data_IF_136211045863
#
_entry.id   IF_136211045863
#
_cell.length_a   1.000
_cell.length_b   1.000
_cell.length_c   1.000
_cell.angle_alpha   90.00
_cell.angle_beta   90.00
_cell.angle_gamma   90.00
#
_symmetry.space_group_name_H-M   'P 1'
#
loop_
_entity.id
_entity.type
_entity.pdbx_description
1 polymer ?
#
# COMPACT_ATOMS: atom_id res chain seq x y z
N UNK A 1 16.44 16.70 26.30
CA UNK A 1 15.00 16.74 27.19
C UNK A 1 13.97 15.26 26.31
N UNK A 2 14.01 14.34 27.26
CA UNK A 2 13.13 12.97 26.53
C UNK A 2 12.28 13.49 25.84
N UNK A 3 11.49 13.45 24.76
CA UNK A 3 10.42 14.05 23.95
C UNK A 3 9.45 13.19 24.73
N UNK A 4 8.36 13.97 25.33
CA UNK A 4 7.17 13.36 26.12
C UNK A 4 6.33 12.51 25.02
N UNK A 5 5.96 10.89 24.63
CA UNK A 5 5.48 10.16 23.70
C UNK A 5 4.31 10.59 24.32
N UNK A 6 3.13 10.78 23.20
CA UNK A 6 1.81 10.82 23.30
C UNK A 6 1.33 9.19 23.37
N UNK A 7 -0.17 9.39 23.75
CA UNK A 7 -0.54 8.58 24.12
C UNK A 7 -1.17 7.75 22.32
N UNK A 8 -1.23 6.53 21.76
CA UNK A 8 -1.16 6.13 20.99
C UNK A 8 -2.92 5.90 20.56
N UNK A 9 -3.47 5.84 21.38
CA UNK A 9 -4.77 6.08 21.69
C UNK A 9 -5.63 7.21 21.67
N UNK A 10 -5.02 8.58 21.83
CA UNK A 10 -5.45 9.36 21.75
C UNK A 10 -5.73 10.64 20.55
N UNK A 11 -6.80 10.98 19.97
CA UNK A 11 -6.50 11.68 19.07
C UNK A 11 -6.12 13.13 19.22
N UNK A 12 -5.59 13.22 18.55
CA UNK A 12 -5.13 15.16 18.44
C UNK A 12 -5.96 16.01 17.88
N UNK A 13 -5.81 17.01 18.06
CA UNK A 13 -6.96 18.31 17.35
C UNK A 13 -6.86 18.47 16.47
N UNK A 14 -8.11 18.74 15.72
CA UNK A 14 -8.20 18.59 14.30
C UNK A 14 -8.47 16.85 13.77
N UNK A 15 -7.91 15.95 14.14
CA UNK A 15 -8.88 14.90 14.14
C UNK A 15 -9.67 14.32 14.21
N UNK A 16 -10.53 14.29 13.21
CA UNK A 16 -12.09 13.35 13.48
C UNK A 16 -12.54 11.40 13.78
N UNK A 17 -12.91 12.10 14.92
CA UNK A 17 -13.34 10.23 15.28
C UNK A 17 -15.09 9.94 14.03
N UNK A 18 -14.73 8.64 13.87
CA UNK A 18 -16.17 8.05 13.17
C UNK A 18 -16.06 7.17 14.23
N UNK A 19 -17.68 6.55 13.88
CA UNK A 19 -18.45 5.70 14.64
C UNK A 19 -18.08 4.80 13.87
N UNK A 20 -17.27 3.56 14.19
CA UNK A 20 -16.88 2.26 13.14
C UNK A 20 -16.56 1.10 14.57
N UNK A 21 -17.39 -0.16 14.22
CA UNK A 21 -16.76 -1.23 15.13
C UNK A 21 -16.02 -2.12 14.32
N UNK A 22 -15.05 -1.87 12.95
CA UNK A 22 -14.16 -2.71 12.79
C UNK A 22 -13.00 -3.05 13.09
N UNK A 23 -12.24 -1.36 13.74
CA UNK A 23 -11.39 -1.64 14.41
C UNK A 23 -11.13 -3.21 15.48
N UNK A 24 -12.51 -3.00 16.19
CA UNK A 24 -12.57 -3.82 17.33
C UNK A 24 -12.48 -5.11 16.54
N UNK A 25 -13.65 -5.23 15.58
CA UNK A 25 -13.57 -6.59 14.87
C UNK A 25 -12.23 -7.01 14.67
N UNK A 26 -11.61 -6.32 14.36
CA UNK A 26 -10.10 -6.97 13.62
C UNK A 26 -9.11 -6.97 14.72
N UNK A 27 -9.06 -6.27 15.61
CA UNK A 27 -8.10 -6.80 16.77
C UNK A 27 -8.43 -7.73 17.85
N UNK A 28 -10.02 -8.21 18.24
CA UNK A 28 -10.59 -9.71 18.42
C UNK A 28 -10.12 -10.37 17.92
N UNK A 29 -10.09 -10.32 16.37
CA UNK A 29 -10.11 -11.46 15.47
C UNK A 29 -8.53 -12.03 15.80
N UNK A 30 -7.63 -11.15 15.16
CA UNK A 30 -6.25 -10.85 15.60
C UNK A 30 -5.82 -12.28 16.51
N UNK A 31 -6.48 -11.34 17.90
CA UNK A 31 -6.34 -11.89 19.38
C UNK A 31 -6.08 -13.34 19.39
N UNK A 32 -7.58 -14.01 18.93
CA UNK A 32 -7.76 -15.29 18.88
C UNK A 32 -7.09 -15.70 17.70
N UNK A 33 -6.00 -14.90 16.81
CA UNK A 33 -5.22 -16.27 15.82
C UNK A 33 -3.98 -16.95 15.84
N UNK A 34 -4.41 -17.95 16.51
CA UNK A 34 -3.28 -18.82 16.92
C UNK A 34 -2.72 -19.69 15.94
N UNK A 35 -2.18 -19.44 14.97
CA UNK A 35 -1.55 -20.61 13.88
C UNK A 35 -0.40 -20.92 13.86
N UNK A 36 -0.28 -22.01 15.97
CA UNK A 36 0.14 -22.61 15.99
C UNK A 36 -0.23 -23.84 16.26
N UNK A 37 -1.59 -23.62 15.96
CA UNK A 37 -2.99 -24.80 16.33
C UNK A 37 -2.99 -25.44 14.81
N UNK A 38 -2.81 -24.41 13.71
CA UNK A 38 -3.24 -24.84 12.54
C UNK A 38 -2.41 -26.20 11.79
N UNK A 39 -3.08 -26.91 11.49
CA UNK A 39 -2.84 -28.51 10.90
C UNK A 39 -2.78 -28.30 9.38
N UNK A 40 -2.09 -29.51 9.49
CA UNK A 40 -2.32 -29.73 7.25
C UNK A 40 -3.40 -30.13 6.84
N UNK A 41 -4.38 -30.65 7.33
CA UNK A 41 -5.66 -30.67 7.13
C UNK A 41 -6.58 -29.86 7.14
N UNK A 42 -6.18 -28.43 8.39
CA UNK A 42 -7.48 -26.90 8.04
C UNK A 42 -6.43 -26.79 6.37
N UNK A 43 -5.10 -26.92 6.15
CA UNK A 43 -4.74 -26.23 5.05
C UNK A 43 -5.45 -26.90 3.63
N UNK A 44 -5.64 -27.89 3.87
CA UNK A 44 -6.55 -29.05 2.86
C UNK A 44 -8.05 -28.92 3.19
N UNK A 45 -8.88 -28.62 4.01
CA UNK A 45 -10.13 -28.36 4.02
C UNK A 45 -10.57 -26.76 3.23
N UNK A 46 -9.47 -26.08 3.57
CA UNK A 46 -9.24 -24.34 3.14
C UNK A 46 -9.12 -24.18 1.47
N UNK A 47 -8.30 -25.29 0.93
CA UNK A 47 -8.08 -25.17 -0.48
C UNK A 47 -9.37 -25.79 -0.88
N UNK A 48 -9.94 -26.79 -0.81
CA UNK A 48 -11.49 -26.85 -1.10
C UNK A 48 -12.50 -26.19 -1.77
N UNK A 49 -11.96 -24.85 -0.48
CA UNK A 49 -13.63 -24.39 -0.57
C UNK A 49 -13.33 -23.11 -1.72
N UNK A 50 -14.55 -22.75 -2.59
CA UNK A 50 -14.29 -21.25 -3.43
C UNK A 50 -14.65 -20.23 -2.68
N UNK A 51 -15.12 -20.15 -1.26
CA UNK A 51 -15.08 -18.77 0.02
C UNK A 51 -14.50 -19.34 1.11
N UNK A 52 -13.94 -18.25 0.89
CA UNK A 52 -12.31 -18.82 3.12
C UNK A 52 -13.67 -17.84 3.62
N UNK A 53 -13.74 -18.60 4.70
CA UNK A 53 -13.82 -18.23 5.90
C UNK A 53 -12.83 -17.44 6.68
N UNK A 54 -12.66 -16.65 7.53
CA UNK A 54 -11.41 -15.62 8.35
C UNK A 54 -10.52 -17.51 8.82
N UNK A 55 -11.25 -17.95 9.53
CA UNK A 55 -10.28 -19.42 9.62
C UNK A 55 -9.78 -20.27 8.77
N UNK A 56 -10.19 -20.33 7.55
CA UNK A 56 -9.50 -21.01 6.17
C UNK A 56 -8.64 -19.67 5.87
N UNK A 57 -8.53 -18.85 5.95
CA UNK A 57 -7.67 -17.42 5.60
C UNK A 57 -6.85 -17.62 6.25
N UNK A 58 -7.16 -17.49 7.82
CA UNK A 58 -6.32 -17.59 8.78
C UNK A 58 -4.91 -19.18 8.19
N UNK A 59 -5.37 -20.29 7.67
CA UNK A 59 -4.88 -21.17 7.49
C UNK A 59 -4.10 -21.35 6.74
N UNK A 60 -4.58 -20.93 5.30
CA UNK A 60 -3.94 -20.27 4.50
C UNK A 60 -2.31 -19.36 4.46
N UNK A 61 -2.22 -18.51 5.88
CA UNK A 61 -1.26 -17.79 6.35
C UNK A 61 -0.23 -18.70 7.43
N UNK A 62 -0.62 -19.66 7.86
CA UNK A 62 0.33 -20.36 8.68
C UNK A 62 0.46 -21.20 8.23
N UNK A 63 2.03 -21.45 9.19
CA UNK A 63 3.54 -22.19 8.51
C UNK A 63 3.03 -23.63 7.84
N UNK A 64 1.79 -24.41 8.52
CA UNK A 64 0.99 -25.01 8.08
C UNK A 64 0.76 -25.43 6.26
N UNK A 65 0.50 -23.97 5.87
CA UNK A 65 0.58 -24.02 4.19
C UNK A 65 1.65 -23.85 3.52
N UNK A 66 3.12 -23.66 4.58
CA UNK A 66 4.34 -23.91 3.50
C UNK A 66 4.41 -24.89 2.35
N UNK A 67 4.13 -26.09 2.66
CA UNK A 67 3.84 -27.23 1.62
C UNK A 67 2.64 -27.12 0.88
N UNK A 68 1.80 -26.38 0.77
CA UNK A 68 1.50 -25.75 -0.12
C UNK A 68 0.88 -25.24 -1.38
N UNK A 69 2.37 -24.62 -1.06
CA UNK A 69 2.20 -23.15 -2.32
C UNK A 69 2.31 -23.39 -3.45
N UNK A 70 2.35 -24.44 -4.13
CA UNK A 70 2.15 -24.85 -5.40
C UNK A 70 0.49 -24.51 -5.32
N UNK A 71 -0.19 -25.37 -4.63
CA UNK A 71 -1.74 -25.86 -4.66
C UNK A 71 -2.24 -24.26 -4.39
N UNK A 72 -1.96 -23.79 -3.72
CA UNK A 72 -2.09 -22.13 -3.58
C UNK A 72 -2.05 -21.06 -4.80
N UNK A 73 -0.76 -20.92 -5.47
CA UNK A 73 -0.65 -20.83 -7.02
C UNK A 73 -1.70 -20.90 -7.79
N UNK A 74 -1.65 -22.60 -7.80
CA UNK A 74 -2.68 -23.11 -8.60
C UNK A 74 -3.96 -22.57 -9.05
N UNK A 75 -4.58 -22.67 -7.93
CA UNK A 75 -6.02 -21.85 -7.27
C UNK A 75 -5.82 -20.39 -7.65
N UNK A 76 -5.02 -19.62 -7.11
CA UNK A 76 -4.66 -18.38 -6.91
C UNK A 76 -4.43 -17.90 -9.08
N UNK A 77 -4.09 -18.39 -9.65
CA UNK A 77 -3.40 -18.30 -10.77
C UNK A 77 -5.22 -18.07 -11.53
N UNK A 78 -5.98 -19.00 -11.36
CA UNK A 78 -7.64 -19.36 -11.49
C UNK A 78 -8.47 -18.40 -11.44
N UNK A 79 -8.61 -18.26 -10.26
CA UNK A 79 -8.91 -16.51 -9.48
C UNK A 79 -8.66 -15.51 -10.28
N UNK A 80 -7.12 -15.46 -10.50
CA UNK A 80 -6.43 -13.80 -11.20
C UNK A 80 -7.40 -14.10 -12.46
N UNK A 81 -6.92 -14.93 -13.28
CA UNK A 81 -7.59 -14.86 -14.60
C UNK A 81 -9.46 -14.36 -14.64
N UNK A 82 -9.88 -15.43 -13.66
CA UNK A 82 -11.45 -15.46 -13.91
C UNK A 82 -11.57 -13.60 -13.56
N UNK A 83 -11.32 -12.87 -12.89
CA UNK A 83 -11.47 -11.59 -12.24
C UNK A 83 -10.37 -10.55 -13.22
N UNK A 84 -9.22 -10.98 -13.57
CA UNK A 84 -8.42 -9.76 -14.37
C UNK A 84 -8.35 -10.45 -15.61
N UNK A 85 -8.45 -11.45 -16.15
CA UNK A 85 -8.17 -12.39 -17.65
C UNK A 85 -6.69 -11.93 -17.30
N UNK A 86 -5.82 -11.61 -18.46
CA UNK A 86 -4.39 -11.41 -18.32
C UNK A 86 -4.13 -9.71 -18.33
N UNK A 87 -4.98 -9.16 -18.11
CA UNK A 87 -4.30 -7.53 -17.62
C UNK A 87 -3.16 -7.44 -16.75
N UNK A 88 -2.29 -6.45 -17.01
CA UNK A 88 -1.43 -6.26 -15.58
C UNK A 88 -1.97 -4.46 -15.95
N UNK A 89 -2.35 -3.92 -14.77
CA UNK A 89 -2.09 -2.57 -14.75
C UNK A 89 -0.73 -1.64 -14.79
N UNK A 90 -0.29 -0.78 -14.82
CA UNK A 90 1.10 -0.03 -15.26
C UNK A 90 0.36 1.41 -14.49
N UNK A 91 1.68 1.85 -13.05
CA UNK A 91 1.52 2.92 -13.16
C UNK A 91 2.95 3.29 -12.58
N UNK A 92 3.10 4.49 -12.45
CA UNK A 92 4.42 5.69 -11.58
C UNK A 92 4.18 5.96 -10.28
N UNK A 93 4.49 6.29 -9.03
CA UNK A 93 4.47 7.25 -7.86
C UNK A 93 5.72 8.56 -8.45
N UNK A 94 4.62 9.33 -8.10
CA UNK A 94 5.43 10.91 -7.72
C UNK A 94 5.12 11.56 -6.20
N UNK A 95 6.82 11.66 -5.89
CA UNK A 95 6.74 12.49 -4.57
C UNK A 95 7.06 13.80 -4.95
N UNK A 96 6.13 14.27 -4.15
CA UNK A 96 6.17 15.95 -4.38
C UNK A 96 6.29 16.50 -3.35
N UNK A 97 6.55 16.14 -2.04
CA UNK A 97 7.36 16.34 -1.01
C UNK A 97 7.99 15.28 -0.11
N UNK A 98 9.04 15.57 0.54
CA UNK A 98 9.56 15.05 1.48
C UNK A 98 9.66 14.99 3.31
N UNK A 99 9.02 16.33 3.33
CA UNK A 99 8.73 16.79 4.99
C UNK A 99 7.97 16.07 5.66
N UNK A 100 8.52 15.63 6.76
CA UNK A 100 7.49 14.61 7.32
C UNK A 100 7.92 15.08 8.88
N UNK A 101 6.88 15.01 9.66
CA UNK A 101 6.57 15.59 11.14
C UNK A 101 6.90 14.44 12.23
N UNK A 102 6.24 13.10 11.62
CA UNK A 102 6.71 11.75 12.39
C UNK A 102 7.73 10.98 12.44
N UNK A 103 8.59 10.29 13.39
CA UNK A 103 9.39 10.09 13.89
C UNK A 103 9.20 8.56 13.87
N UNK A 104 9.31 7.92 12.75
CA UNK A 104 9.57 6.70 12.80
C UNK A 104 10.42 5.76 12.32
N UNK A 105 10.99 4.37 12.94
CA UNK A 105 12.39 4.19 12.93
C UNK A 105 12.54 3.58 11.85
N UNK A 106 11.61 2.93 11.14
CA UNK A 106 11.43 2.82 9.58
C UNK A 106 12.10 3.45 8.26
N UNK A 107 11.90 4.51 8.37
CA UNK A 107 11.23 5.71 7.55
C UNK A 107 12.44 5.95 6.86
N UNK A 108 13.01 6.61 5.97
CA UNK A 108 13.92 7.14 5.05
C UNK A 108 13.61 8.91 5.46
N UNK A 109 12.55 9.49 5.41
CA UNK A 109 11.93 10.58 5.82
C UNK A 109 11.45 11.11 7.43
N UNK A 110 12.01 10.36 8.06
CA UNK A 110 12.07 10.26 9.46
C UNK A 110 12.58 11.96 10.07
N UNK A 111 11.65 12.33 10.66
CA UNK A 111 11.88 14.02 11.18
C UNK A 111 13.32 14.08 11.85
N UNK A 112 13.71 13.23 12.39
CA UNK A 112 15.37 12.91 12.59
C UNK A 112 16.70 13.00 11.97
N UNK A 113 15.96 12.37 10.94
CA UNK A 113 16.78 11.80 9.59
C UNK A 113 17.44 13.36 9.10
N UNK A 114 18.82 12.84 8.87
CA UNK A 114 19.57 14.22 8.21
C UNK A 114 19.56 13.94 6.75
N UNK A 115 18.58 14.30 6.06
CA UNK A 115 18.49 14.22 4.43
C UNK A 115 17.97 15.15 3.97
N UNK A 116 18.37 15.73 2.99
CA UNK A 116 18.03 17.02 1.82
C UNK A 116 16.14 16.75 1.31
N UNK A 117 15.89 17.84 2.40
CA UNK A 117 13.94 18.08 2.40
C UNK A 117 14.07 19.14 0.84
N UNK A 118 12.98 18.23 0.46
CA UNK A 118 12.09 19.20 -1.01
C UNK A 118 11.27 18.97 -0.81
N UNK A 119 10.00 19.89 -1.83
CA UNK A 119 8.68 20.41 -2.33
C UNK A 119 8.87 20.75 -3.70
N UNK A 120 7.92 20.25 -4.48
CA UNK A 120 8.13 21.14 -5.78
C UNK A 120 7.07 21.97 -5.45
N UNK A 121 7.09 23.14 -6.54
CA UNK A 121 6.42 23.96 -7.03
C UNK A 121 5.36 23.39 -7.89
N UNK A 122 4.35 24.05 -8.03
CA UNK A 122 3.11 23.64 -9.24
C UNK A 122 3.74 23.60 -10.79
N UNK A 123 4.77 24.53 -11.02
CA UNK A 123 5.20 24.03 -12.16
C UNK A 123 6.63 23.54 -12.41
N UNK A 124 7.06 23.04 -11.21
CA UNK A 124 8.03 21.96 -11.17
C UNK A 124 7.24 20.46 -11.58
N UNK A 125 5.68 20.19 -10.39
CA UNK A 125 5.33 19.14 -11.24
C UNK A 125 4.33 19.18 -12.03
N UNK A 126 4.05 20.29 -12.51
CA UNK A 126 3.22 20.04 -14.01
C UNK A 126 4.82 19.52 -15.15
N UNK A 127 6.28 20.26 -14.98
CA UNK A 127 7.48 19.10 -15.90
C UNK A 127 7.28 17.52 -15.49
N UNK A 128 7.43 17.16 -14.23
CA UNK A 128 7.27 16.07 -13.78
C UNK A 128 6.08 14.96 -14.56
N UNK A 129 5.20 15.39 -14.00
CA UNK A 129 3.41 14.99 -14.71
C UNK A 129 4.04 14.97 -15.85
N UNK A 130 4.66 15.38 -16.94
CA UNK A 130 4.45 15.22 -18.57
C UNK A 130 5.48 14.45 -18.87
N UNK A 131 6.80 15.13 -17.94
CA UNK A 131 7.88 13.43 -18.27
C UNK A 131 7.32 12.42 -18.12
N UNK A 132 6.32 11.83 -16.75
CA UNK A 132 5.70 10.84 -16.93
C UNK A 132 4.91 10.47 -17.72
N UNK A 133 4.11 11.33 -18.51
CA UNK A 133 2.78 11.10 -18.82
C UNK A 133 3.42 10.87 -20.77
N UNK A 134 4.50 11.10 -21.16
CA UNK A 134 5.28 10.80 -22.14
C UNK A 134 5.71 9.72 -22.38
N UNK A 135 5.65 8.58 -21.36
CA UNK A 135 6.10 7.14 -21.05
C UNK A 135 5.04 6.71 -21.74
N UNK A 136 3.99 6.85 -21.72
CA UNK A 136 2.14 6.70 -22.25
C UNK A 136 1.74 6.30 -20.84
N UNK A 137 1.86 6.40 -19.83
CA UNK A 137 1.26 6.10 -18.64
C UNK A 137 0.04 6.57 -17.85
N UNK A 138 -1.23 6.13 -17.66
CA UNK A 138 -2.58 7.00 -17.82
C UNK A 138 -2.78 6.66 -16.06
N UNK A 139 -2.16 6.21 -15.21
CA UNK A 139 -2.79 5.73 -13.81
C UNK A 139 -1.15 6.87 -13.21
N UNK A 140 -0.89 7.41 -12.37
CA UNK A 140 -0.38 8.40 -11.09
C UNK A 140 -0.46 7.77 -9.64
N UNK A 141 0.20 7.54 -8.96
CA UNK A 141 0.50 7.54 -7.56
C UNK A 141 1.49 8.82 -6.59
N UNK A 142 0.45 9.78 -6.50
CA UNK A 142 0.73 11.23 -5.13
C UNK A 142 1.28 10.45 -4.11
N UNK A 143 2.44 10.97 -3.85
CA UNK A 143 3.37 10.86 -2.68
C UNK A 143 3.46 11.91 -1.64
N UNK A 144 3.52 11.60 -0.45
CA UNK A 144 4.14 12.91 0.39
C UNK A 144 4.73 12.14 1.76
N UNK A 145 5.41 12.89 2.59
CA UNK A 145 5.48 12.89 3.47
C UNK A 145 4.28 13.43 4.72
N UNK A 146 4.02 13.25 6.17
CA UNK A 146 2.95 13.62 6.49
C UNK A 146 3.75 15.22 7.61
N UNK A 147 3.39 16.47 6.48
CA UNK A 147 3.52 17.42 7.24
C UNK A 147 2.33 18.21 6.79
N UNK A 148 1.63 18.92 7.46
CA UNK A 148 0.20 19.62 7.20
C UNK A 148 1.04 20.97 7.00
N UNK A 149 1.94 21.51 7.48
CA UNK A 149 2.71 22.77 7.07
C UNK A 149 3.25 22.65 5.84
N UNK A 150 3.83 21.99 5.37
CA UNK A 150 5.00 22.09 3.69
C UNK A 150 3.40 21.40 2.77
N UNK A 151 3.00 20.12 3.23
CA UNK A 151 2.62 19.42 2.29
C UNK A 151 0.78 19.43 2.64
N UNK A 152 0.00 20.99 3.21
CA UNK A 152 -0.98 20.49 3.58
C UNK A 152 -2.61 20.27 2.44
N UNK A 153 -3.71 19.83 2.56
CA UNK A 153 -4.27 19.73 1.42
C UNK A 153 -4.79 20.12 0.62
N UNK A 154 -4.97 21.69 0.88
CA UNK A 154 -4.36 22.48 -0.63
C UNK A 154 -3.64 22.34 -1.41
N UNK A 155 -2.38 22.10 -1.30
CA UNK A 155 -0.98 21.72 -1.58
C UNK A 155 -1.24 20.49 -2.43
N UNK A 156 -1.69 19.54 -1.74
CA UNK A 156 -1.95 18.55 -2.34
C UNK A 156 -3.51 17.95 -3.21
N UNK A 157 -4.32 19.18 -2.96
CA UNK A 157 -5.05 19.38 -4.06
C UNK A 157 -4.72 20.11 -5.46
N UNK A 158 -4.17 20.98 -5.38
CA UNK A 158 -3.27 21.47 -6.63
C UNK A 158 -2.66 20.33 -7.03
N UNK A 159 -1.72 19.33 -6.73
CA UNK A 159 -0.97 18.39 -7.29
C UNK A 159 -2.06 17.51 -8.29
N UNK A 160 -3.10 17.14 -6.92
CA UNK A 160 -3.98 16.21 -7.59
C UNK A 160 -4.72 16.56 -8.85
N UNK A 161 -5.44 17.60 -9.20
CA UNK A 161 -5.76 18.74 -10.03
C UNK A 161 -5.29 18.85 -11.40
N UNK A 162 -3.85 18.90 -10.75
CA UNK A 162 -2.89 19.28 -12.16
C UNK A 162 -2.50 17.95 -12.78
N UNK A 163 -2.34 16.81 -11.87
CA UNK A 163 -2.37 15.30 -12.22
C UNK A 163 -3.33 14.83 -13.16
N UNK A 164 -4.30 15.26 -12.60
CA UNK A 164 -6.25 14.90 -13.25
C UNK A 164 -6.43 15.18 -15.12
N UNK A 165 -5.10 16.01 -14.96
CA UNK A 165 -5.09 16.59 -16.28
C UNK A 165 -3.92 15.67 -17.27
N UNK A 166 -3.62 14.84 -16.92
CA UNK A 166 -2.63 14.04 -17.53
C UNK A 166 -2.81 12.77 -17.49
N UNK A 167 -3.25 12.38 -16.56
CA UNK A 167 -4.13 11.08 -16.24
C UNK A 167 -5.54 10.64 -15.86
N UNK A 168 -5.60 9.50 -16.37
CA UNK A 168 -7.28 9.40 -16.24
C UNK A 168 -7.41 8.37 -14.51
N UNK A 169 -6.42 8.09 -14.31
CA UNK A 169 -6.22 7.67 -12.63
C UNK A 169 -5.50 8.16 -11.73
N UNK A 170 -5.88 8.91 -10.70
CA UNK A 170 -4.58 9.66 -9.58
C UNK A 170 -5.32 8.72 -8.49
N UNK A 171 -4.15 8.30 -7.99
CA UNK A 171 -4.01 7.63 -7.28
C UNK A 171 -2.86 8.76 -5.73
N UNK A 172 -3.78 8.87 -4.11
CA UNK A 172 -2.91 9.42 -3.60
C UNK A 172 -2.44 8.35 -2.41
N UNK A 173 -1.20 8.48 -2.00
CA UNK A 173 -0.52 7.58 -0.93
C UNK A 173 -0.19 8.97 0.11
N UNK A 174 -0.55 9.36 0.74
CA UNK A 174 -0.78 10.20 1.83
C UNK A 174 -1.07 9.93 3.52
N UNK A 175 -0.61 10.88 3.84
CA UNK A 175 -1.41 11.02 5.86
C UNK A 175 -2.60 11.05 5.46
N UNK A 176 -3.17 10.13 6.97
CA UNK A 176 -4.93 9.82 7.06
C UNK A 176 -5.01 11.55 7.16
N UNK A 177 -6.50 11.37 6.61
CA UNK A 177 -7.27 12.59 6.35
C UNK A 177 -8.47 12.57 7.10
N UNK A 178 -9.60 13.53 7.80
CA UNK A 178 -10.54 13.72 7.60
C UNK A 178 -12.03 13.57 6.48
N UNK A 179 -13.09 12.57 6.37
CA UNK A 179 -13.98 12.71 5.65
C UNK A 179 -14.22 13.81 4.69
N UNK A 180 -13.79 15.26 5.39
CA UNK A 180 -14.35 16.02 4.01
C UNK A 180 -13.01 16.72 3.92
N UNK A 181 -12.07 16.17 3.99
CA UNK A 181 -10.87 16.64 3.43
C UNK A 181 -10.51 15.42 2.49
N UNK A 182 -10.69 14.40 2.87
CA UNK A 182 -11.19 13.23 1.54
C UNK A 182 -11.97 13.51 0.38
N UNK A 183 -13.12 14.00 0.70
CA UNK A 183 -14.25 14.32 0.07
C UNK A 183 -13.18 15.97 -0.81
N UNK A 184 -12.29 17.23 -0.58
CA UNK A 184 -12.37 17.70 -0.94
C UNK A 184 -11.30 17.08 -2.15
N UNK A 185 -10.46 16.05 -1.96
CA UNK A 185 -9.35 15.78 -2.67
C UNK A 185 -9.87 15.20 -3.89
N UNK A 186 -11.15 13.99 -3.73
CA UNK A 186 -12.23 13.63 -4.42
C UNK A 186 -12.70 14.59 -5.75
N UNK A 187 -13.10 15.71 -5.17
CA UNK A 187 -13.72 16.72 -5.76
C UNK A 187 -12.04 17.68 -7.06
N UNK A 188 -10.56 17.97 -6.74
CA UNK A 188 -10.00 17.97 -7.05
C UNK A 188 -9.61 16.72 -7.90
N UNK A 189 -10.14 15.32 -8.21
CA UNK A 189 -9.79 14.20 -8.95
C UNK A 189 -9.25 13.28 -8.64
N UNK A 190 -8.80 13.20 -6.90
CA UNK A 190 -8.31 11.56 -6.70
C UNK A 190 -9.29 10.51 -6.73
N UNK A 191 -8.72 9.57 -7.23
CA UNK A 191 -9.44 8.46 -7.52
C UNK A 191 -9.72 7.07 -6.64
N UNK A 192 -8.22 7.04 -5.85
CA UNK A 192 -7.74 5.76 -4.52
C UNK A 192 -7.24 6.72 -3.68
N UNK A 193 -7.00 5.92 -2.42
CA UNK A 193 -6.43 5.66 -1.40
C UNK A 193 -5.64 4.76 -0.67
N UNK A 194 -4.20 5.14 -0.80
CA UNK A 194 -3.84 3.54 -0.33
C UNK A 194 -3.04 4.32 1.52
N UNK A 195 -3.57 3.81 2.10
CA UNK A 195 -3.20 4.21 3.38
C UNK A 195 -2.30 2.57 4.09
N UNK A 196 -1.18 2.51 4.55
CA UNK A 196 -0.89 1.22 5.14
C UNK A 196 -0.94 1.32 6.35
N UNK A 197 -1.67 0.56 7.14
CA UNK A 197 -1.62 0.55 8.89
C UNK A 197 -0.11 0.58 9.47
N UNK A 198 0.48 -0.29 8.44
CA UNK A 198 2.11 -0.56 9.04
C UNK A 198 2.23 -1.83 9.93
N UNK A 199 1.60 -1.93 11.37
CA UNK A 199 1.35 -3.10 12.10
C UNK A 199 0.05 -3.02 12.90
N UNK A 200 -0.65 -4.28 12.66
CA UNK A 200 -1.78 -3.84 13.53
C UNK A 200 -1.60 -4.30 15.10
N UNK A 201 -0.09 -4.77 15.53
CA UNK A 201 -0.12 -4.82 17.01
C UNK A 201 0.33 -3.62 17.62
N UNK A 202 -0.47 -2.90 18.33
CA UNK A 202 -0.67 -1.36 19.21
C UNK A 202 0.81 -1.37 19.71
N UNK A 203 1.64 -2.31 20.45
CA UNK A 203 2.57 -2.37 21.14
C UNK A 203 3.83 -1.97 20.37
N UNK A 204 3.96 -2.57 19.20
CA UNK A 204 4.90 -2.54 18.27
C UNK A 204 4.46 -1.62 17.56
N UNK A 205 3.32 -0.89 17.02
CA UNK A 205 2.89 0.43 16.69
C UNK A 205 3.43 1.27 17.41
N UNK A 206 3.53 1.25 18.57
CA UNK A 206 4.08 2.46 19.72
C UNK A 206 5.74 2.50 19.58
N UNK A 207 6.12 1.20 19.72
CA UNK A 207 8.02 1.22 19.41
C UNK A 207 8.27 1.90 18.13
N UNK A 208 8.02 1.48 17.02
CA UNK A 208 8.30 2.45 15.65
C UNK A 208 7.65 3.93 15.56
N UNK A 209 6.61 4.19 15.91
CA UNK A 209 5.76 5.71 15.68
C UNK A 209 6.51 6.03 17.00
N UNK A 210 7.42 6.74 17.40
CA UNK A 210 7.99 7.72 18.74
C UNK A 210 7.30 8.53 18.71
N UNK A 211 7.09 9.33 17.83
CA UNK A 211 6.60 10.82 17.77
C UNK A 211 5.63 11.33 16.36
N UNK A 212 4.79 12.14 16.93
CA UNK A 212 4.11 12.82 15.18
C UNK A 212 2.77 12.13 15.19
N UNK A 213 1.82 13.00 14.32
CA UNK A 213 0.98 12.52 14.53
C UNK A 213 0.70 10.77 13.47
N UNK A 214 1.28 10.26 12.97
CA UNK A 214 1.22 8.84 12.26
C UNK A 214 1.13 7.98 13.57
N UNK A 215 1.66 8.74 15.05
CA UNK A 215 1.44 7.98 16.04
C UNK A 215 -0.15 7.20 16.64
N UNK A 216 -0.77 8.35 16.28
CA UNK A 216 -2.42 7.77 16.90
C UNK A 216 -2.99 6.97 15.55
N UNK A 217 -2.70 5.40 16.47
CA UNK A 217 -2.99 4.05 15.97
C UNK A 217 -4.65 3.94 15.67
N UNK A 218 -5.76 4.71 15.85
CA UNK A 218 -6.94 4.65 15.52
C UNK A 218 -7.57 5.24 14.18
N UNK A 219 -6.63 6.68 14.71
CA UNK A 219 -6.91 7.52 13.15
C UNK A 219 -6.51 7.07 12.23
N UNK A 220 -5.24 6.07 12.58
CA UNK A 220 -4.66 5.67 11.16
C UNK A 220 -5.42 4.51 10.39
N UNK A 221 -5.84 3.67 11.27
CA UNK A 221 -6.89 2.44 11.27
C UNK A 221 -7.68 2.94 10.21
N UNK A 222 -8.22 4.05 10.67
CA UNK A 222 -9.93 4.02 10.30
C UNK A 222 -9.68 5.22 9.02
N UNK A 223 -8.32 5.13 8.26
CA UNK A 223 -8.26 5.94 6.89
C UNK A 223 -8.96 5.35 5.84
N UNK A 224 -8.77 4.34 5.48
CA UNK A 224 -9.26 4.16 4.44
C UNK A 224 -11.45 3.88 4.37
N UNK A 225 -12.05 3.64 5.79
CA UNK A 225 -13.20 3.77 5.76
C UNK A 225 -13.65 5.49 6.00
N UNK A 226 -12.54 6.60 6.23
CA UNK A 226 -12.71 7.91 6.40
C UNK A 226 -13.03 7.77 4.69
N UNK A 227 -12.01 7.61 3.78
CA UNK A 227 -11.91 7.81 2.11
C UNK A 227 -12.82 7.53 1.91
N UNK A 228 -13.45 6.39 2.15
CA UNK A 228 -14.69 6.44 1.64
C UNK A 228 -16.05 6.74 1.48
N UNK A 229 -16.27 7.38 3.50
CA UNK A 229 -17.13 8.23 3.69
C UNK A 229 -16.79 9.91 2.76
N UNK A 230 -15.33 10.36 2.04
CA UNK A 230 -15.14 11.36 1.29
C UNK A 230 -15.67 10.98 -0.22
N UNK A 231 -16.22 10.22 -0.52
CA UNK A 231 -16.67 9.08 -1.78
C UNK A 231 -15.48 8.67 -2.47
N UNK A 232 -14.31 9.04 -2.26
CA UNK A 232 -13.35 7.79 -2.94
C UNK A 232 -13.95 6.63 -3.64
N UNK A 233 -13.48 6.62 -4.86
CA UNK A 233 -13.62 4.99 -5.65
C UNK A 233 -13.34 3.60 -4.97
N UNK A 234 -12.22 3.76 -4.32
CA UNK A 234 -11.01 2.96 -4.30
C UNK A 234 -10.49 2.91 -3.02
N UNK A 235 -9.90 2.23 -1.97
CA UNK A 235 -8.90 2.05 -1.09
C UNK A 235 -8.05 0.94 -1.16
N UNK A 236 -6.92 0.82 -0.71
CA UNK A 236 -5.82 -0.08 -0.81
C UNK A 236 -4.85 -0.39 0.89
N UNK A 237 -4.89 -1.39 0.96
CA UNK A 237 -4.51 -2.04 2.46
C UNK A 237 -3.14 -2.73 2.51
N UNK A 238 -2.31 -2.60 3.70
CA UNK A 238 -1.33 -3.29 3.44
C UNK A 238 -0.66 -2.67 4.93
N UNK A 239 0.64 -4.21 5.46
CA UNK A 239 0.95 -4.14 6.70
C UNK A 239 2.35 -3.73 6.06
N UNK A 240 3.43 -3.02 6.71
CA UNK A 240 4.96 -2.80 6.67
C UNK A 240 5.51 -4.10 7.01
N UNK A 241 5.12 -5.50 6.18
CA UNK A 241 5.71 -7.08 6.58
C UNK A 241 6.97 -6.49 7.28
N UNK A 242 7.60 -7.60 8.10
CA UNK A 242 8.68 -7.54 8.92
C UNK A 242 8.66 -6.64 10.47
N UNK A 243 7.67 -5.96 10.87
CA UNK A 243 7.86 -4.76 11.94
C UNK A 243 7.27 -5.60 12.84
N UNK A 244 6.63 -6.26 12.92
CA UNK A 244 5.75 -7.20 13.72
C UNK A 244 5.89 -9.13 13.34
N UNK A 245 5.40 -9.26 14.10
CA UNK A 245 4.49 -11.29 13.36
C UNK A 245 3.81 -10.73 11.81
N UNK A 246 4.31 -10.97 10.90
CA UNK A 246 4.17 -10.79 9.59
C UNK A 246 2.61 -11.27 8.87
N UNK A 247 2.52 -12.86 9.55
CA UNK A 247 1.35 -13.33 9.71
C UNK A 247 0.11 -12.65 10.43
N UNK A 248 0.23 -12.16 11.22
CA UNK A 248 -0.92 -11.44 11.94
C UNK A 248 -1.06 -10.27 11.57
N UNK A 249 -0.32 -9.69 11.20
CA UNK A 249 0.08 -8.11 10.36
C UNK A 249 -0.52 -9.00 8.99
N UNK A 250 -0.34 -9.57 8.16
CA UNK A 250 -1.52 -10.09 7.12
C UNK A 250 -2.79 -10.30 7.13
N UNK A 251 -2.87 -11.05 7.88
CA UNK A 251 -4.34 -11.64 9.31
C UNK A 251 -5.33 -10.34 9.10
N UNK A 252 -4.86 -9.42 9.46
CA UNK A 252 -5.43 -8.34 10.36
C UNK A 252 -5.64 -7.74 8.97
N UNK A 253 -4.52 -7.36 7.90
CA UNK A 253 -4.70 -6.65 7.00
C UNK A 253 -6.14 -7.10 6.13
N UNK A 254 -5.89 -8.65 5.64
CA UNK A 254 -7.22 -9.04 5.00
C UNK A 254 -8.63 -9.18 5.40
N UNK A 255 -8.28 -8.80 6.70
CA UNK A 255 -9.65 -8.94 7.94
C UNK A 255 -10.12 -7.53 7.48
N UNK A 256 -9.29 -6.59 7.89
CA UNK A 256 -9.90 -5.09 7.15
C UNK A 256 -10.13 -4.69 6.51
N UNK A 257 -9.33 -5.36 5.15
CA UNK A 257 -10.00 -5.01 3.49
C UNK A 257 -11.57 -5.88 3.64
N UNK A 258 -11.54 -7.16 4.03
CA UNK A 258 -13.25 -7.54 4.32
C UNK A 258 -14.06 -6.99 4.86
N UNK A 259 -14.08 -6.38 6.05
CA UNK A 259 -15.20 -5.88 6.55
C UNK A 259 -15.20 -4.52 6.21
N UNK A 260 -14.16 -3.79 5.50
CA UNK A 260 -15.02 -2.86 4.69
C UNK A 260 -15.28 -2.59 3.76
N UNK A 261 -15.35 -4.47 3.13
CA UNK A 261 -15.84 -4.15 1.50
C UNK A 261 -16.82 -4.63 1.72
N UNK A 262 -17.06 -5.22 3.23
CA UNK A 262 -18.62 -5.34 3.93
C UNK A 262 -19.99 -4.42 3.92
N UNK A 263 -18.87 -3.50 4.46
CA UNK A 263 -19.76 -1.55 4.68
C UNK A 263 -19.76 -1.38 3.75
N UNK A 264 -18.99 -1.34 2.63
CA UNK A 264 -18.79 -0.38 1.52
C UNK A 264 -18.65 -1.02 0.25
N UNK A 265 -20.02 -1.73 -0.39
CA UNK A 265 -19.48 -3.04 -1.50
C UNK A 265 -19.50 -2.76 -2.87
N UNK A 266 -19.59 -1.04 -3.02
CA UNK A 266 -18.97 -0.62 -4.16
C UNK A 266 -17.63 -0.34 -3.73
N UNK A 267 -17.01 -0.16 -2.81
CA UNK A 267 -15.45 0.15 -2.81
C UNK A 267 -14.66 -0.51 -3.74
N UNK A 268 -13.90 -0.31 -4.67
CA UNK A 268 -12.76 -1.08 -5.14
C UNK A 268 -11.59 -1.01 -4.05
N UNK A 269 -11.17 -2.58 -3.81
CA UNK A 269 -9.96 -2.76 -2.68
C UNK A 269 -8.93 -3.52 -3.68
N UNK A 270 -7.68 -2.59 -2.91
CA UNK A 270 -6.46 -2.88 -3.60
C UNK A 270 -5.99 -3.60 -2.78
N UNK A 271 -4.88 -4.69 -2.50
CA UNK A 271 -3.84 -4.79 -1.22
C UNK A 271 -2.24 -4.28 -1.80
N UNK A 272 -1.44 -4.02 -1.44
CA UNK A 272 -0.55 -4.01 -1.13
C UNK A 272 0.65 -4.53 -0.10
N UNK A 273 1.39 -5.95 -0.53
CA UNK A 273 2.15 -6.02 0.51
C UNK A 273 4.29 -5.54 0.66
N UNK A 274 4.22 -4.26 1.45
CA UNK A 274 5.17 -3.93 1.03
C UNK A 274 6.76 -4.43 2.53
N UNK A 275 7.30 -4.57 1.90
CA UNK A 275 8.62 -5.42 3.31
C UNK A 275 9.30 -4.32 4.00
N UNK A 276 10.08 -4.30 4.77
CA UNK A 276 10.89 -3.96 5.00
C UNK A 276 12.01 -3.29 4.02
N UNK A 277 12.69 -2.14 3.96
CA UNK A 277 13.85 -2.18 2.90
C UNK A 277 15.03 -1.22 3.34
N UNK A 278 16.33 -1.02 3.65
CA UNK A 278 17.16 -0.36 3.64
C UNK A 278 16.77 0.81 3.04
N UNK A 279 17.01 2.30 4.26
CA UNK A 279 16.84 3.66 3.72
C UNK A 279 18.22 4.40 4.42
N UNK A 280 18.53 5.75 3.87
CA UNK A 280 19.41 6.42 4.13
C UNK A 280 19.49 6.67 5.92
N UNK A 281 20.30 6.60 5.87
CA UNK A 281 21.09 6.44 7.66
C UNK A 281 20.41 5.41 8.77
N UNK A 282 19.77 4.15 7.57
CA UNK A 282 19.98 2.91 8.55
C UNK A 282 19.87 2.05 7.18
N UNK A 283 21.45 1.63 7.47
CA UNK A 283 21.39 0.13 6.12
C UNK A 283 21.20 -0.81 6.65
N UNK A 284 21.48 -0.86 7.90
CA UNK A 284 21.45 -2.42 9.14
C UNK A 284 20.06 -2.80 9.70
N UNK A 285 19.28 -1.81 9.20
CA UNK A 285 17.96 -2.27 9.59
C UNK A 285 17.26 -3.45 8.63
N UNK A 286 18.05 -4.67 8.91
CA UNK A 286 18.12 -5.72 7.94
C UNK A 286 16.27 -6.25 8.44
N UNK A 287 15.71 -6.23 7.33
CA UNK A 287 14.50 -7.22 7.29
C UNK A 287 14.63 -8.57 7.19
N UNK A 288 14.81 -9.06 7.44
CA UNK A 288 15.64 -10.69 7.15
C UNK A 288 14.21 -11.07 7.57
N UNK A 289 13.22 -10.78 8.28
CA UNK A 289 12.14 -12.23 8.78
C UNK A 289 11.14 -12.27 8.09
N UNK A 290 11.30 -11.48 6.93
CA UNK A 290 10.36 -11.97 5.47
C UNK A 290 10.79 -12.07 4.60
N UNK A 291 10.92 -12.93 4.00
CA UNK A 291 11.71 -13.65 2.48
C UNK A 291 10.82 -13.71 1.74
N UNK A 292 11.11 -14.20 0.10
CA UNK A 292 10.26 -14.01 -1.16
C UNK A 292 8.94 -15.00 -0.69
N UNK A 293 9.57 -16.41 -0.66
CA UNK A 293 8.41 -17.12 -0.34
C UNK A 293 7.43 -17.02 0.78
N UNK A 294 7.63 -16.11 1.90
CA UNK A 294 6.76 -16.02 3.34
C UNK A 294 5.77 -14.53 2.29
N UNK A 295 6.26 -13.65 1.18
CA UNK A 295 5.95 -12.38 0.59
C UNK A 295 4.56 -13.67 -0.69
N UNK A 296 5.72 -14.48 -1.13
CA UNK A 296 4.24 -14.71 -1.74
C UNK A 296 2.92 -15.67 -1.14
N UNK A 297 3.35 -16.31 -0.09
CA UNK A 297 1.94 -16.76 0.83
C UNK A 297 1.12 -15.95 1.22
N UNK A 298 1.64 -14.76 1.59
CA UNK A 298 0.73 -13.48 1.27
C UNK A 298 0.13 -13.10 0.60
N UNK A 299 1.06 -13.15 -0.74
CA UNK A 299 0.02 -12.66 -1.69
C UNK A 299 -1.52 -13.58 -2.30
N UNK A 300 -0.86 -14.90 -2.19
CA UNK A 300 -1.56 -15.72 -2.19
C UNK A 300 -2.68 -16.16 -1.76
N UNK A 301 -2.31 -15.98 -0.61
CA UNK A 301 -4.00 -15.71 0.86
C UNK A 301 -4.53 -14.68 0.60
N UNK A 302 -3.99 -13.19 0.62
CA UNK A 302 -4.78 -12.48 0.20
C UNK A 302 -5.42 -12.79 -1.50
N UNK A 303 -5.10 -13.21 -2.12
CA UNK A 303 -6.03 -13.64 -3.35
C UNK A 303 -7.06 -14.43 -3.30
N UNK A 304 -6.73 -15.19 -2.46
CA UNK A 304 -7.82 -16.61 -2.38
C UNK A 304 -8.63 -16.32 -1.19
N UNK A 305 -8.39 -14.94 -0.31
CA UNK A 305 -9.58 -14.42 0.53
C UNK A 305 -10.57 -13.38 -0.51
N UNK A 306 -9.93 -12.97 -0.99
CA UNK A 306 -10.76 -11.80 -2.21
C UNK A 306 -10.49 -11.32 -3.37
N UNK A 307 -10.80 -12.79 -3.95
CA UNK A 307 -10.59 -12.71 -5.60
C UNK A 307 -10.82 -11.73 -6.28
N UNK A 308 -11.38 -11.15 -6.13
CA UNK A 308 -11.91 -9.78 -6.84
C UNK A 308 -11.05 -8.35 -6.42
N UNK A 309 -10.14 -8.57 -4.96
CA UNK A 309 -9.28 -7.60 -4.72
C UNK A 309 -7.58 -7.25 -5.69
N UNK A 310 -7.76 -5.96 -6.32
CA UNK A 310 -6.46 -5.65 -6.91
C UNK A 310 -5.03 -6.17 -6.19
N UNK A 311 -4.01 -6.93 -6.70
CA UNK A 311 -2.54 -6.80 -5.58
C UNK A 311 -1.75 -5.99 -6.59
N UNK A 312 -0.72 -5.27 -5.51
CA UNK A 312 -0.30 -4.63 -6.01
C UNK A 312 1.13 -5.22 -5.89
N UNK A 313 2.17 -5.28 -6.80
CA UNK A 313 3.51 -5.29 -6.11
C UNK A 313 4.54 -4.49 -6.86
N UNK A 314 5.38 -3.36 -6.41
CA UNK A 314 6.48 -2.52 -6.10
C UNK A 314 7.76 -2.93 -6.37
N UNK A 315 8.45 -1.65 -6.80
CA UNK A 315 9.73 -1.98 -7.24
C UNK A 315 10.98 -2.47 -6.14
N UNK A 316 9.88 -2.25 -4.40
CA UNK A 316 11.00 -2.52 -3.31
C UNK A 316 11.40 -3.87 -3.71
N UNK A 317 10.59 -4.51 -4.59
CA UNK A 317 11.11 -6.29 -4.81
C UNK A 317 11.89 -6.86 -6.19
N UNK A 318 12.71 -7.06 -6.21
CA UNK A 318 13.52 -7.89 -7.05
C UNK A 318 13.09 -7.90 -8.37
N UNK A 319 13.50 -7.23 -9.77
CA UNK A 319 12.81 -8.03 -11.04
C UNK A 319 12.36 -9.47 -11.32
N UNK A 320 13.50 -10.19 -10.93
CA UNK A 320 12.86 -11.70 -11.22
C UNK A 320 12.29 -12.46 -10.44
N UNK A 321 11.60 -11.33 -8.91
CA UNK A 321 10.35 -12.23 -7.95
C UNK A 321 9.17 -11.39 -8.92
N UNK A 322 9.41 -10.12 -9.09
CA UNK A 322 8.21 -8.98 -9.98
C UNK A 322 7.37 -10.19 -11.11
N UNK A 323 8.58 -10.32 -12.05
CA UNK A 323 8.32 -11.25 -13.06
C UNK A 323 7.34 -12.45 -13.00
N UNK A 324 7.90 -13.14 -11.95
CA UNK A 324 7.29 -14.32 -11.49
C UNK A 324 5.93 -14.38 -10.86
N UNK A 325 5.64 -12.77 -10.34
CA UNK A 325 4.17 -13.11 -9.43
C UNK A 325 3.12 -12.11 -10.23
N UNK A 326 3.32 -11.78 -11.38
CA UNK A 326 2.69 -11.16 -12.04
C UNK A 326 1.48 -11.71 -12.88
N UNK A 327 0.34 -12.28 -13.35
CA UNK A 327 -0.54 -12.84 -13.81
C UNK A 327 -0.76 -14.14 -13.16
N UNK A 328 0.12 -14.46 -12.06
CA UNK A 328 -0.50 -15.65 -10.91
C UNK A 328 -1.31 -14.65 -9.84
N UNK A 329 -0.58 -13.71 -8.86
CA UNK A 329 -1.82 -12.81 -8.16
C UNK A 329 -1.70 -11.56 -8.29
N UNK A 330 -0.46 -10.66 -8.75
CA UNK A 330 -0.40 -9.82 -8.94
C UNK A 330 -0.95 -8.96 -10.09
N UNK A 331 -1.94 -7.72 -10.28
CA UNK A 331 -2.54 -7.48 -10.93
C UNK A 331 -1.84 -6.29 -11.44
N UNK A 332 -0.95 -5.59 -10.84
CA UNK A 332 -0.86 -3.76 -10.88
C UNK A 332 0.58 -4.07 -10.82
N UNK A 333 1.66 -3.43 -10.99
CA UNK A 333 2.76 -3.11 -11.35
C UNK A 333 3.36 -1.76 -11.57
N UNK A 334 3.87 -1.27 -10.38
CA UNK A 334 5.18 0.18 -10.70
C UNK A 334 6.27 -0.10 -11.56
N UNK A 335 6.40 1.16 -12.39
CA UNK A 335 7.33 0.97 -13.34
C UNK A 335 8.24 2.52 -13.75
N UNK A 336 9.37 2.58 -13.85
CA UNK A 336 10.01 4.06 -14.03
C UNK A 336 10.14 4.76 -12.72
N UNK A 337 10.09 3.96 -11.70
CA UNK A 337 10.11 4.73 -10.45
C UNK A 337 11.30 5.39 -9.58
N UNK A 338 11.03 6.26 -9.17
CA UNK A 338 11.68 7.54 -8.28
C UNK A 338 10.89 7.43 -7.00
N UNK A 339 11.71 7.46 -5.99
CA UNK A 339 11.27 7.41 -4.75
C UNK A 339 11.85 8.57 -4.30
N UNK A 340 12.69 9.48 -4.70
CA UNK A 340 13.08 11.02 -3.81
C UNK A 340 12.12 12.37 -4.67
N UNK A 341 11.85 13.52 -4.44
CA UNK A 341 11.21 13.88 -4.64
C UNK A 341 11.22 14.84 -6.10
N UNK A 342 10.47 14.37 -6.88
CA UNK A 342 10.36 14.55 -8.02
C UNK A 342 11.36 13.62 -9.11
N UNK A 343 12.38 14.02 -10.14
CA UNK A 343 13.80 12.76 -10.91
C UNK A 343 13.17 12.20 -11.63
N UNK A 344 11.90 12.40 -12.22
CA UNK A 344 11.03 11.78 -13.69
C UNK A 344 11.79 13.05 -15.02
N UNK A 345 11.84 14.28 -14.68
CA UNK A 345 12.42 15.46 -15.65
C UNK A 345 13.81 15.89 -15.03
N UNK A 346 13.90 16.16 -14.09
CA UNK A 346 15.06 16.86 -13.51
C UNK A 346 16.03 15.97 -12.36
N UNK A 347 16.98 16.25 -12.01
CA UNK A 347 17.46 15.71 -10.89
C UNK A 347 16.41 15.98 -9.60
N UNK A 348 16.62 14.81 -8.38
CA UNK A 348 15.79 14.74 -7.74
C UNK A 348 15.91 16.17 -6.32
N UNK A 349 15.04 16.52 -5.68
CA UNK A 349 14.85 18.01 -5.26
C UNK A 349 15.31 17.15 -3.73
N UNK A 350 14.77 16.08 -3.38
CA UNK A 350 14.75 15.93 -2.21
C UNK A 350 15.28 14.57 -1.89
N UNK A 351 16.05 13.95 -1.18
CA UNK A 351 16.55 12.53 -1.03
C UNK A 351 15.32 11.51 -0.58
N UNK A 352 15.47 10.35 -1.13
CA UNK A 352 14.69 8.89 -1.03
C UNK A 352 14.08 8.72 -0.02
N UNK A 353 13.12 7.74 -0.26
CA UNK A 353 12.47 7.37 1.33
C UNK A 353 13.18 6.04 1.99
N UNK A 354 13.30 4.86 0.61
CA UNK A 354 14.03 4.08 0.87
C UNK A 354 14.65 3.67 -0.61
N UNK A 355 15.46 2.28 -1.05
CA UNK A 355 15.79 1.82 -1.49
C UNK A 355 15.00 0.67 -2.72
N UNK A 356 15.02 0.98 -3.74
CA UNK A 356 14.42 0.01 -5.00
C UNK A 356 15.27 -0.60 -5.12
N UNK A 357 14.98 -1.85 -5.57
CA UNK A 357 15.59 -3.04 -6.24
C UNK A 357 15.47 -3.43 -7.66
N UNK A 358 14.16 -2.66 -8.01
CA UNK A 358 13.69 -2.91 -9.53
C UNK A 358 13.83 -1.33 -10.30
N UNK A 359 14.98 -1.10 -10.87
CA UNK A 359 15.02 0.22 -11.87
C UNK A 359 14.24 0.53 -12.91
N UNK A 360 14.14 -0.52 -13.75
CA UNK A 360 13.39 -1.19 -14.73
C UNK A 360 12.76 0.18 -15.33
N UNK A 361 12.78 0.67 -16.54
CA UNK A 361 11.97 2.04 -17.28
C UNK A 361 10.26 0.98 -17.38
N UNK A 362 9.41 2.26 -17.57
CA UNK A 362 8.45 2.20 -18.32
C UNK A 362 8.32 0.85 -19.68
N UNK A 363 9.15 0.96 -20.61
CA UNK A 363 9.15 -0.04 -22.17
C UNK A 363 9.78 -1.09 -21.48
N UNK A 364 10.93 -1.28 -20.25
CA UNK A 364 11.22 -2.76 -20.11
C UNK A 364 10.24 -3.39 -19.40
N UNK A 365 9.72 -2.53 -18.57
CA UNK A 365 8.81 -3.52 -17.60
C UNK A 365 7.31 -3.87 -18.73
N UNK A 366 6.99 -2.90 -19.52
CA UNK A 366 5.77 -3.07 -20.63
C UNK A 366 6.36 -4.39 -21.24
N UNK A 367 7.69 -4.69 -22.01
CA UNK A 367 8.00 -5.66 -22.71
C UNK A 367 8.39 -6.90 -22.13
N UNK A 368 8.86 -7.11 -20.75
CA UNK A 368 8.59 -8.14 -19.78
C UNK A 368 7.32 -8.67 -19.87
N UNK A 369 5.92 -7.83 -19.72
CA UNK A 369 4.52 -8.52 -19.55
C UNK A 369 4.70 -8.75 -20.56
N UNK A 370 4.61 -8.56 -21.41
CA UNK A 370 3.97 -8.91 -23.12
C UNK A 370 5.37 -10.43 -23.43
N UNK A 371 6.41 -10.54 -22.52
CA UNK A 371 6.73 -11.90 -22.83
C UNK A 371 6.24 -12.82 -22.51
N UNK A 372 5.60 -12.42 -20.99
CA UNK A 372 4.94 -13.46 -20.44
C UNK A 372 3.43 -13.70 -20.62
N UNK A 373 2.92 -13.23 -22.10
CA UNK A 373 1.97 -13.85 -22.62
C UNK A 373 0.85 -13.04 -21.98
N UNK A 374 1.13 -11.79 -21.05
CA UNK A 374 0.02 -10.82 -20.08
C UNK A 374 -0.02 -9.68 -20.99
N UNK A 375 -1.05 -8.62 -20.72
CA UNK A 375 -1.58 -7.30 -21.66
C UNK A 375 -1.01 -6.47 -20.64
N UNK A 376 0.09 -5.37 -20.76
CA UNK A 376 0.10 -4.33 -20.65
C UNK A 376 -1.23 -3.47 -20.38
N UNK A 377 -1.98 -2.89 -19.55
CA UNK A 377 -2.73 -2.11 -19.25
C UNK A 377 -2.35 -0.83 -18.88
N UNK A 378 -2.85 0.22 -19.60
CA UNK A 378 -2.30 1.58 -19.37
C UNK A 378 -3.56 2.47 -18.81
N UNK A 379 -4.71 2.06 -18.95
CA UNK A 379 -6.06 2.69 -18.70
C UNK A 379 -7.12 1.94 -18.71
N UNK A 380 -7.93 1.40 -17.26
CA UNK A 380 -8.94 0.67 -17.05
C UNK A 380 -10.03 1.44 -16.31
N UNK A 381 -9.94 2.66 -16.58
CA UNK A 381 -11.02 3.55 -15.93
C UNK A 381 -11.28 4.59 -16.66
N UNK A 382 -12.47 5.20 -17.32
CA UNK A 382 -12.86 6.61 -17.43
C UNK A 382 -13.77 7.34 -16.73
N UNK A 383 -13.37 8.44 -17.02
CA UNK A 383 -14.01 9.56 -15.91
C UNK A 383 -15.20 9.97 -16.70
N UNK A 384 -16.40 9.55 -16.23
CA UNK A 384 -17.50 10.01 -17.00
C UNK A 384 -17.96 11.15 -16.26
#
# INVERSE_FOLDING_TARGET
MAVKRTDPLAYQPGMAIITSEILDKVLKNVDNYDYSKISARDVEEALKKDHLSMKDYGALLSPAATPYLEEMAKKAVIETRRHFGNSIGLFTPLYIANYCENNCVYCGFNCKNKIRRGKLSLAEMERELEAIAKTGLKEILILTGESRHHSGVEYIGAAVKLAAEYFATVGIEIYPLNADEYAYLKKCGADFVSVYQETYNLDKYQQVHLSGPKRVFPYRFDSQERALMGGMRGVSFGALLGLGDFRKDAFATGLHASFIQQKYPHAEIGFSTPRLRPFINNADNNPNDVHEQQLLQVMLAYRLLMPFAGITISTRERAGFRDHVIGMVATKISAGVRVGVGGHEQEEKGDEQFEISDPRSVSEVHQMILNRGLQPVYRDYIRV
#
